data_IF_949735561075
#
_entry.id   IF_949735561075
#
_cell.length_a   1.000
_cell.length_b   1.000
_cell.length_c   1.000
_cell.angle_alpha   90.00
_cell.angle_beta   90.00
_cell.angle_gamma   90.00
#
_symmetry.space_group_name_H-M   'P 1'
#
loop_
_entity.id
_entity.type
_entity.pdbx_description
1 polymer ?
#
# COMPACT_ATOMS: atom_id res chain seq x y z
N UNK A 1 23.02 13.75 -0.12
CA UNK A 1 21.34 13.17 -0.28
C UNK A 1 20.34 14.04 -0.36
N UNK A 2 19.20 13.68 -1.21
CA UNK A 2 17.66 14.08 -0.83
C UNK A 2 16.95 12.69 -0.86
N UNK A 3 15.71 13.51 -0.14
CA UNK A 3 14.83 12.01 0.36
C UNK A 3 13.90 12.59 -0.08
N UNK A 4 12.67 11.72 -0.73
CA UNK A 4 10.98 12.25 -1.26
C UNK A 4 10.35 10.86 -0.19
N UNK A 5 9.54 11.39 0.17
CA UNK A 5 8.53 10.74 1.03
C UNK A 5 6.85 10.82 0.41
N UNK A 6 6.73 10.02 -0.34
CA UNK A 6 5.08 9.86 -0.60
C UNK A 6 4.38 9.13 0.21
N UNK A 7 3.35 9.72 0.32
CA UNK A 7 2.21 9.06 1.38
C UNK A 7 1.30 9.07 0.80
N UNK A 8 0.32 7.82 0.08
CA UNK A 8 -0.81 7.89 -0.60
C UNK A 8 -2.16 8.00 1.14
N UNK A 9 -3.10 8.63 0.94
CA UNK A 9 -3.59 8.80 2.39
C UNK A 9 -4.66 7.65 2.11
N UNK A 10 -5.32 7.14 2.55
CA UNK A 10 -6.33 5.76 2.79
C UNK A 10 -6.13 4.33 1.62
N UNK A 11 -4.67 4.33 1.17
CA UNK A 11 -4.07 3.26 0.69
C UNK A 11 -4.70 1.77 1.13
N UNK A 12 -4.19 1.52 2.14
CA UNK A 12 -4.51 0.08 2.68
C UNK A 12 -6.56 0.02 2.57
N UNK A 13 -6.72 -0.90 2.41
CA UNK A 13 -7.82 -1.19 2.25
C UNK A 13 -8.21 -3.49 1.99
N UNK A 14 -9.06 -3.79 2.00
CA UNK A 14 -9.48 -5.22 2.19
C UNK A 14 -10.00 -5.75 1.35
N UNK A 15 -9.93 -7.35 0.99
CA UNK A 15 -10.33 -7.58 -0.36
C UNK A 15 -11.62 -7.60 -0.23
N UNK A 16 -12.21 -7.29 -1.53
CA UNK A 16 -13.54 -7.13 -2.24
C UNK A 16 -13.87 -8.28 -3.09
N UNK A 17 -15.26 -8.55 -2.46
CA UNK A 17 -15.74 -9.92 -3.56
C UNK A 17 -15.65 -9.85 -5.03
N UNK A 18 -15.82 -8.71 -5.48
CA UNK A 18 -16.19 -8.04 -7.08
C UNK A 18 -15.01 -8.15 -7.76
N UNK A 19 -13.47 -8.58 -7.05
CA UNK A 19 -12.14 -8.27 -7.10
C UNK A 19 -11.63 -9.71 -6.96
N UNK A 20 -12.62 -10.64 -6.87
CA UNK A 20 -12.28 -12.09 -6.89
C UNK A 20 -11.31 -11.86 -4.73
N UNK A 21 -11.47 -11.25 -4.12
CA UNK A 21 -10.80 -11.51 -2.36
C UNK A 21 -10.08 -10.25 -3.23
N UNK A 22 -9.33 -9.65 -3.84
CA UNK A 22 -7.88 -8.86 -4.02
C UNK A 22 -8.81 -7.19 -3.69
N UNK A 23 -7.48 -6.26 -3.26
CA UNK A 23 -7.66 -5.08 -2.62
C UNK A 23 -7.77 -3.92 -4.05
N UNK A 24 -8.14 -2.97 -3.87
CA UNK A 24 -8.41 -2.12 -5.09
C UNK A 24 -7.13 -1.52 -5.51
N UNK A 25 -5.93 -1.43 -5.04
CA UNK A 25 -4.04 -1.60 -5.03
C UNK A 25 -3.96 -2.50 -6.07
N UNK A 26 -4.74 -4.00 -5.55
CA UNK A 26 -4.16 -5.12 -6.29
C UNK A 26 -4.75 -4.56 -7.73
N UNK A 27 -5.33 -4.73 -7.98
CA UNK A 27 -6.34 -4.76 -9.06
C UNK A 27 -5.84 -3.20 -10.25
N UNK A 28 -5.51 -2.20 -9.44
CA UNK A 28 -5.17 -0.60 -10.30
C UNK A 28 -4.11 -1.75 -10.92
N UNK A 29 -3.61 -0.95 -11.99
CA UNK A 29 -2.40 -0.99 -13.07
C UNK A 29 -1.52 0.14 -12.38
N UNK A 30 -0.44 -0.32 -11.87
CA UNK A 30 0.50 0.37 -10.93
C UNK A 30 1.90 0.15 -11.50
N UNK A 31 2.42 0.12 -12.96
CA UNK A 31 3.60 0.04 -13.21
C UNK A 31 5.04 0.31 -12.36
N UNK A 32 4.88 1.89 -11.96
CA UNK A 32 5.97 2.44 -11.14
C UNK A 32 5.69 2.02 -10.18
N UNK A 33 4.85 1.82 -8.98
CA UNK A 33 4.77 1.47 -7.64
C UNK A 33 5.49 -0.04 -8.05
N UNK A 34 4.90 -1.14 -8.59
CA UNK A 34 5.52 -2.16 -9.10
C UNK A 34 6.70 -2.30 -9.55
N UNK A 35 7.68 -2.00 -9.92
CA UNK A 35 8.78 -1.65 -10.43
C UNK A 35 9.53 -1.20 -9.19
N UNK A 36 9.34 -0.14 -8.74
CA UNK A 36 10.12 0.18 -7.47
C UNK A 36 10.30 -1.02 -6.34
N UNK A 37 8.79 -1.41 -6.01
CA UNK A 37 8.93 -1.95 -4.71
C UNK A 37 9.79 -3.79 -5.36
N UNK A 38 9.87 -3.86 -6.92
CA UNK A 38 11.31 -5.22 -7.48
C UNK A 38 12.36 -4.75 -7.24
N UNK A 39 12.29 -3.72 -7.21
CA UNK A 39 13.71 -3.07 -7.14
C UNK A 39 14.08 -2.65 -5.79
N UNK A 40 13.71 -1.76 -4.97
CA UNK A 40 13.32 -1.76 -3.50
C UNK A 40 13.31 -2.57 -2.71
N UNK A 41 13.27 -2.04 -1.08
CA UNK A 41 12.81 -3.12 0.17
C UNK A 41 10.97 -2.39 0.48
N UNK A 42 10.46 -3.74 0.68
CA UNK A 42 9.30 -3.34 1.06
C UNK A 42 9.24 -4.03 2.85
N UNK A 43 8.22 -3.35 3.24
CA UNK A 43 7.45 -4.34 4.41
C UNK A 43 6.23 -3.76 4.44
N UNK A 44 5.70 -3.72 5.95
CA UNK A 44 4.45 -3.56 6.13
C UNK A 44 4.78 -2.13 7.52
N UNK A 45 3.99 -1.23 7.33
CA UNK A 45 3.57 0.13 8.07
C UNK A 45 2.02 0.27 9.22
N UNK A 46 2.55 -0.29 10.52
CA UNK A 46 1.78 0.36 11.20
C UNK A 46 1.62 1.41 12.12
N UNK A 47 0.77 2.33 11.16
CA UNK A 47 0.96 4.14 11.93
C UNK A 47 0.15 4.57 13.32
N UNK A 48 -0.28 3.65 14.18
CA UNK A 48 -0.31 3.49 15.29
C UNK A 48 0.53 2.13 15.90
N UNK A 49 -0.85 1.31 16.40
CA UNK A 49 -0.36 0.17 16.71
C UNK A 49 -1.21 -1.31 16.22
N UNK A 50 -0.47 -2.59 15.59
CA UNK A 50 -1.19 -3.46 15.12
C UNK A 50 -2.72 -3.61 15.13
N UNK A 51 -3.21 -3.48 14.25
CA UNK A 51 -5.18 -3.40 14.58
C UNK A 51 -5.63 -2.65 15.06
N UNK A 52 -5.12 -1.39 15.60
CA UNK A 52 -6.16 -0.29 15.72
C UNK A 52 -5.86 1.61 15.28
N UNK A 53 -7.11 1.55 14.31
CA UNK A 53 -6.94 2.90 14.36
C UNK A 53 -6.44 4.41 14.88
N UNK A 54 -6.28 4.94 13.60
CA UNK A 54 -5.31 6.17 14.02
C UNK A 54 -6.55 6.93 15.04
N UNK A 55 -6.43 7.64 15.78
CA UNK A 55 -7.21 8.53 16.75
C UNK A 55 -8.05 9.38 15.67
#
# INVERSE_FOLDING_TARGET
MRCILLVLDGLGDKGLPEFGGRTPLQVAETPNLDHTANIGMNGLYHSYLQGVAMP
#
